data_IF_860170323557
#
_entry.id   IF_860170323557
#
_cell.length_a   1.000
_cell.length_b   1.000
_cell.length_c   1.000
_cell.angle_alpha   90.00
_cell.angle_beta   90.00
_cell.angle_gamma   90.00
#
_symmetry.space_group_name_H-M   'P 1'
#
loop_
_entity.id
_entity.type
_entity.pdbx_description
1 polymer ?
#
# COMPACT_ATOMS: atom_id res chain seq x y z
N UNK A 1 24.13 31.14 28.61
CA UNK A 1 23.28 30.46 28.69
C UNK A 1 21.96 29.73 28.20
N UNK A 2 21.28 31.03 27.29
CA UNK A 2 19.72 31.23 27.49
C UNK A 2 19.59 30.79 26.28
N UNK A 3 20.14 30.98 25.33
CA UNK A 3 20.27 32.01 23.84
C UNK A 3 19.35 30.20 22.58
N UNK A 4 20.33 29.50 23.57
CA UNK A 4 20.12 28.02 22.56
C UNK A 4 18.74 27.62 22.50
N UNK A 5 17.93 27.14 24.18
CA UNK A 5 17.27 26.92 24.36
C UNK A 5 15.65 27.24 23.43
N UNK A 6 15.87 28.47 23.78
CA UNK A 6 15.06 29.60 22.60
C UNK A 6 15.04 29.29 21.36
N UNK A 7 16.21 28.96 20.25
CA UNK A 7 16.30 28.84 19.46
C UNK A 7 15.82 27.24 19.35
N UNK A 8 15.87 26.15 19.80
CA UNK A 8 15.31 24.89 19.57
C UNK A 8 13.48 24.84 19.85
N UNK A 9 13.19 26.02 20.62
CA UNK A 9 11.62 26.11 20.96
C UNK A 9 10.73 26.50 19.82
N UNK A 10 11.69 27.27 18.75
CA UNK A 10 11.15 27.83 17.58
C UNK A 10 11.54 26.62 16.44
N UNK A 11 12.00 25.92 16.40
CA UNK A 11 12.36 24.51 15.38
C UNK A 11 10.88 23.46 16.34
N UNK A 12 10.27 23.81 17.56
CA UNK A 12 9.29 22.79 17.91
C UNK A 12 8.15 22.76 16.40
N UNK A 13 8.51 21.51 15.36
CA UNK A 13 7.21 21.52 14.43
C UNK A 13 6.32 21.70 14.61
N UNK A 14 5.88 22.74 14.14
CA UNK A 14 4.09 23.18 14.05
C UNK A 14 3.10 22.14 14.11
N UNK A 15 2.82 21.24 14.98
CA UNK A 15 1.81 19.99 15.36
C UNK A 15 1.79 19.18 14.15
N UNK A 16 1.95 18.14 14.63
CA UNK A 16 2.58 17.01 13.81
C UNK A 16 1.40 16.69 13.50
N UNK A 17 -0.12 16.70 13.78
CA UNK A 17 -1.16 16.85 13.66
C UNK A 17 -2.16 17.54 12.90
N UNK A 18 -1.47 18.09 12.12
CA UNK A 18 -2.01 18.55 10.49
C UNK A 18 -2.46 17.48 9.34
N UNK A 19 -2.90 16.87 9.21
CA UNK A 19 -3.15 16.05 8.33
C UNK A 19 -2.92 16.95 6.62
N UNK A 20 -1.83 17.11 6.12
CA UNK A 20 -1.48 17.07 4.74
C UNK A 20 -1.60 16.33 3.91
N UNK A 21 -2.59 17.01 3.14
CA UNK A 21 -2.85 16.47 1.73
C UNK A 21 -1.66 16.77 0.88
N UNK A 22 -0.65 15.79 0.64
CA UNK A 22 0.93 15.54 -0.08
C UNK A 22 0.50 15.51 -1.87
N UNK A 23 -0.82 15.27 -1.93
CA UNK A 23 -0.86 15.18 -3.47
C UNK A 23 -0.66 14.14 -4.19
N UNK A 24 -0.28 12.88 -3.43
CA UNK A 24 0.31 11.21 -3.71
C UNK A 24 -0.65 10.55 -4.43
N UNK A 25 -1.81 10.70 -4.29
CA UNK A 25 -3.25 10.00 -4.83
C UNK A 25 -4.14 11.06 -5.51
N UNK A 26 -4.86 10.55 -6.58
CA UNK A 26 -5.79 11.27 -7.47
C UNK A 26 -6.60 11.04 -6.24
N UNK A 27 -7.82 11.96 -5.60
CA UNK A 27 -9.40 12.27 -5.76
C UNK A 27 -10.11 11.43 -6.33
N UNK A 28 -10.73 10.16 -5.81
CA UNK A 28 -11.31 9.36 -7.12
C UNK A 28 -12.96 9.53 -6.27
N UNK A 29 -14.13 10.24 -7.02
CA UNK A 29 -15.11 10.09 -6.84
C UNK A 29 -16.10 9.17 -6.10
N UNK A 30 -16.54 9.22 -5.31
CA UNK A 30 -17.22 7.92 -4.74
C UNK A 30 -18.23 7.34 -5.87
N UNK A 31 -17.84 5.65 -5.59
CA UNK A 31 -18.56 4.92 -6.75
C UNK A 31 -20.04 4.50 -6.23
N UNK A 32 -21.13 4.60 -7.19
CA UNK A 32 -22.03 3.90 -7.15
C UNK A 32 -22.49 2.71 -6.75
N UNK A 33 -21.52 1.44 -7.11
CA UNK A 33 -21.21 0.36 -6.09
C UNK A 33 -19.89 -0.16 -6.19
N UNK A 34 -19.43 -1.01 -5.25
CA UNK A 34 -18.44 -1.88 -5.76
C UNK A 34 -17.86 -2.49 -6.54
N UNK A 35 -16.75 -2.63 -7.43
CA UNK A 35 -16.22 -3.11 -8.52
C UNK A 35 -16.35 -4.56 -8.12
N UNK A 36 -16.87 -5.33 -8.84
CA UNK A 36 -16.63 -7.08 -8.81
C UNK A 36 -15.05 -7.43 -8.70
N UNK A 37 -14.16 -6.71 -8.23
CA UNK A 37 -12.70 -6.97 -8.29
C UNK A 37 -12.79 -7.69 -6.76
N UNK A 38 -11.96 -8.56 -7.19
CA UNK A 38 -10.62 -9.15 -6.26
C UNK A 38 -9.46 -9.30 -6.05
N UNK A 39 -8.98 -8.64 -5.41
CA UNK A 39 -6.86 -7.98 -5.25
C UNK A 39 -6.94 -9.22 -4.36
N UNK A 40 -5.59 -10.25 -4.73
CA UNK A 40 -5.48 -10.63 -3.79
C UNK A 40 -3.91 -10.65 -3.69
N UNK A 41 -2.94 -10.91 -2.39
CA UNK A 41 -1.34 -10.81 -2.44
C UNK A 41 -0.87 -11.49 -1.88
N UNK A 42 0.35 -12.14 -2.15
CA UNK A 42 1.25 -13.40 -1.48
C UNK A 42 2.64 -12.85 -1.85
N UNK A 43 3.67 -12.92 -1.17
CA UNK A 43 5.34 -12.67 -1.64
C UNK A 43 5.55 -13.33 -2.98
N UNK A 44 4.99 -14.65 -3.66
CA UNK A 44 5.59 -15.41 -4.92
C UNK A 44 3.94 -15.35 -5.33
N UNK A 45 4.78 -16.23 -6.40
CA UNK A 45 3.55 -17.16 -7.23
C UNK A 45 3.58 -17.96 -6.64
N UNK A 46 4.70 -18.55 -6.30
CA UNK A 46 4.42 -19.74 -5.74
C UNK A 46 3.93 -20.36 -4.45
N UNK A 47 2.48 -20.57 -4.93
CA UNK A 47 1.36 -20.92 -3.47
C UNK A 47 1.47 -22.43 -2.71
N UNK A 48 2.17 -22.54 -1.74
CA UNK A 48 1.27 -23.60 -0.77
C UNK A 48 0.10 -24.09 -1.28
N UNK A 49 0.29 -25.76 -1.56
CA UNK A 49 -1.58 -25.98 -2.17
C UNK A 49 -2.46 -25.23 -1.53
N UNK A 50 -2.81 -25.52 -0.25
CA UNK A 50 -3.90 -24.67 0.57
C UNK A 50 -4.08 -23.90 0.12
N UNK A 51 -3.12 -22.51 0.17
CA UNK A 51 -3.58 -21.31 -0.15
C UNK A 51 -3.64 -21.12 -1.55
N UNK A 52 -3.22 -22.22 -2.61
CA UNK A 52 -3.67 -22.04 -3.86
C UNK A 52 -4.85 -22.79 -4.40
N UNK A 53 -5.61 -23.89 -3.58
CA UNK A 53 -6.51 -24.68 -3.30
C UNK A 53 -7.82 -23.18 -2.87
N UNK A 54 -7.81 -22.32 -1.92
CA UNK A 54 -8.14 -21.08 -1.72
C UNK A 54 -8.20 -20.11 -2.99
N UNK A 55 -7.66 -20.08 -3.65
CA UNK A 55 -7.44 -19.17 -4.59
C UNK A 55 -8.19 -19.60 -5.76
N UNK A 56 -8.04 -20.98 -6.15
CA UNK A 56 -9.11 -21.78 -7.17
C UNK A 56 -10.34 -21.56 -6.78
N UNK A 57 -11.20 -21.62 -5.29
CA UNK A 57 -12.11 -21.84 -4.52
C UNK A 57 -12.67 -20.40 -4.80
N UNK A 58 -12.00 -19.70 -4.57
CA UNK A 58 -11.97 -18.10 -4.48
C UNK A 58 -12.92 -17.74 -6.09
N UNK A 59 -12.37 -18.18 -6.94
CA UNK A 59 -12.38 -18.05 -8.47
C UNK A 59 -13.61 -18.51 -8.40
N UNK A 60 -14.27 -19.93 -8.75
CA UNK A 60 -14.82 -20.66 -8.81
C UNK A 60 -16.11 -20.21 -8.23
N UNK A 61 -16.45 -19.09 -6.95
CA UNK A 61 -17.42 -19.31 -6.42
C UNK A 61 -18.10 -17.71 -6.71
N UNK A 62 -16.81 -17.06 -7.13
CA UNK A 62 -17.59 -15.54 -8.33
C UNK A 62 -17.35 -15.55 -9.36
N UNK A 63 -17.54 -16.25 -10.87
CA UNK A 63 -17.19 -16.46 -11.66
C UNK A 63 -17.34 -15.01 -12.70
N UNK A 64 -18.27 -14.16 -11.88
CA UNK A 64 -18.33 -12.80 -12.72
C UNK A 64 -17.69 -11.56 -12.12
N UNK A 65 -16.71 -11.64 -11.42
CA UNK A 65 -15.71 -11.50 -10.67
C UNK A 65 -13.96 -11.35 -11.29
N UNK A 66 -13.88 -10.31 -11.63
CA UNK A 66 -12.20 -10.30 -11.77
C UNK A 66 -11.14 -10.55 -10.63
N UNK A 67 -10.51 -11.32 -10.58
CA UNK A 67 -9.72 -11.69 -10.35
C UNK A 67 -8.25 -11.32 -10.44
N UNK A 68 -7.43 -10.53 -9.82
CA UNK A 68 -5.83 -9.64 -9.96
C UNK A 68 -5.06 -10.38 -8.40
N UNK A 69 -4.25 -11.06 -8.83
CA UNK A 69 -3.36 -11.54 -7.84
C UNK A 69 -1.48 -10.87 -7.97
N UNK A 70 -1.29 -10.64 -7.32
CA UNK A 70 0.15 -9.51 -7.34
C UNK A 70 0.84 -10.40 -6.20
N UNK A 71 2.38 -10.75 -6.38
CA UNK A 71 3.24 -10.75 -5.44
C UNK A 71 4.34 -9.85 -5.47
N UNK A 72 5.32 -9.47 -5.08
CA UNK A 72 6.05 -8.39 -4.17
C UNK A 72 6.54 -7.69 -5.34
N UNK A 73 7.31 -8.58 -6.74
CA UNK A 73 7.51 -8.08 -7.86
C UNK A 73 6.71 -7.08 -8.39
N UNK A 74 5.29 -7.76 -8.37
CA UNK A 74 4.00 -6.73 -9.01
C UNK A 74 4.14 -5.91 -8.52
N UNK A 75 4.11 -5.59 -6.72
CA UNK A 75 3.44 -4.86 -6.38
C UNK A 75 4.82 -3.38 -6.34
N UNK A 76 6.46 -4.36 -6.52
CA UNK A 76 7.43 -3.21 -6.71
C UNK A 76 6.68 -2.82 -7.97
N UNK A 77 6.53 -3.27 -9.33
CA UNK A 77 6.93 -2.78 -10.41
C UNK A 77 5.29 -1.47 -10.28
N UNK A 78 4.32 -1.94 -9.99
CA UNK A 78 3.35 -0.98 -9.76
C UNK A 78 3.44 0.29 -8.96
N UNK A 79 4.10 0.29 -7.98
CA UNK A 79 4.28 1.42 -6.72
C UNK A 79 5.54 2.20 -7.65
N UNK A 80 6.66 1.78 -8.05
CA UNK A 80 7.94 2.40 -9.03
C UNK A 80 7.17 3.17 -10.26
N UNK A 81 6.24 1.96 -10.88
CA UNK A 81 5.43 2.96 -11.95
C UNK A 81 4.69 4.10 -11.79
N UNK A 82 3.68 3.95 -10.64
CA UNK A 82 2.44 4.90 -10.90
C UNK A 82 2.81 5.62 -9.25
N UNK A 83 3.78 5.56 -8.43
CA UNK A 83 3.71 6.38 -7.63
C UNK A 83 5.33 6.27 -7.52
N UNK A 84 6.07 6.95 -7.91
CA UNK A 84 7.84 6.68 -8.16
C UNK A 84 8.34 7.77 -6.91
N UNK A 85 7.79 8.97 -6.12
CA UNK A 85 8.00 9.66 -5.31
C UNK A 85 8.09 9.09 -4.09
N UNK A 86 6.81 7.92 -4.05
CA UNK A 86 6.95 6.82 -2.83
C UNK A 86 7.84 5.69 -2.39
N UNK A 87 7.80 5.23 -3.80
CA UNK A 87 8.98 4.24 -4.15
C UNK A 87 10.05 3.58 -3.08
N UNK A 88 11.09 5.12 -2.52
CA UNK A 88 11.72 4.98 -2.08
C UNK A 88 11.55 5.18 -0.80
N UNK A 89 10.34 5.26 0.16
CA UNK A 89 10.03 4.96 1.69
C UNK A 89 9.42 3.89 1.36
N UNK A 90 8.55 3.29 0.56
CA UNK A 90 8.17 2.14 0.53
C UNK A 90 9.44 0.83 -0.03
N UNK A 91 10.61 1.26 0.15
CA UNK A 91 12.12 0.22 -0.28
C UNK A 91 12.53 0.52 1.42
N UNK A 92 11.82 1.69 2.51
CA UNK A 92 12.30 1.41 3.62
C UNK A 92 11.76 0.31 4.91
N UNK A 93 10.38 -0.22 4.06
CA UNK A 93 9.85 -1.57 5.16
C UNK A 93 10.65 -2.35 5.18
N UNK A 94 10.47 -2.94 6.68
CA UNK A 94 11.66 -4.14 6.74
C UNK A 94 11.02 -5.28 5.70
N UNK A 95 11.88 -6.06 4.73
CA UNK A 95 11.28 -7.36 3.58
C UNK A 95 10.43 -7.98 4.91
N UNK A 96 10.82 -8.74 5.86
CA UNK A 96 9.90 -9.31 6.92
C UNK A 96 8.46 -9.41 7.24
N UNK A 97 8.71 -7.84 6.88
CA UNK A 97 6.78 -7.04 7.43
C UNK A 97 6.33 -7.50 6.27
N UNK A 98 6.27 -8.46 5.57
CA UNK A 98 5.35 -8.26 4.09
C UNK A 98 3.65 -8.05 4.72
N UNK A 99 3.35 -8.41 5.48
CA UNK A 99 1.99 -7.31 5.98
C UNK A 99 1.97 -6.19 5.74
N UNK A 100 3.26 -5.34 6.14
CA UNK A 100 3.22 -3.86 5.88
C UNK A 100 2.93 -3.27 4.52
N UNK A 101 4.04 -4.00 3.74
CA UNK A 101 4.18 -3.94 2.60
C UNK A 101 2.67 -4.49 1.84
N UNK A 102 2.10 -4.71 2.05
CA UNK A 102 0.84 -5.41 1.55
C UNK A 102 0.04 -4.20 1.95
N UNK A 103 -0.41 -3.78 3.21
CA UNK A 103 -0.86 -2.66 3.72
C UNK A 103 -0.65 -1.44 3.01
N UNK A 104 0.86 -0.89 2.73
CA UNK A 104 1.03 -0.08 1.98
C UNK A 104 0.74 -0.04 0.27
N UNK A 105 0.62 -1.22 -0.34
CA UNK A 105 0.08 -1.39 -1.59
C UNK A 105 -1.57 -0.98 -1.21
N UNK A 106 -2.22 -1.52 -0.42
CA UNK A 106 -3.68 -1.43 -0.58
C UNK A 106 -4.30 0.43 -0.83
N UNK A 107 -3.26 1.26 -0.54
CA UNK A 107 -3.29 3.11 -0.85
C UNK A 107 -3.24 3.48 -1.90
N UNK A 108 -2.17 2.73 -2.12
CA UNK A 108 -1.67 3.36 -3.96
C UNK A 108 -2.17 2.89 -5.03
#
# INVERSE_FOLDING_TARGET
MNTIKQHLSLLRRKNLNRVKDYGYTKILPMGKTIPKIIHQTYFSKTLPEAIQANVNHLRAINPDWEYRFYDDADIDAYIQLNFPELFAFYKKINPSYGAAMADFFRYV
#
